data_IF_433697892697
#
_entry.id   IF_433697892697
#
_cell.length_a   1.000
_cell.length_b   1.000
_cell.length_c   1.000
_cell.angle_alpha   90.00
_cell.angle_beta   90.00
_cell.angle_gamma   90.00
#
_symmetry.space_group_name_H-M   'P 1'
#
loop_
_entity.id
_entity.type
_entity.pdbx_description
1 polymer ?
#
# COMPACT_ATOMS: atom_id res chain seq x y z
N UNK A 1 11.64 10.84 -10.23
CA UNK A 1 12.27 10.52 -8.98
C UNK A 1 11.29 12.10 -8.24
N UNK A 2 11.79 13.04 -8.62
CA UNK A 2 10.76 14.22 -7.77
C UNK A 2 9.45 13.94 -7.52
N UNK A 3 8.93 13.24 -8.21
CA UNK A 3 7.28 12.98 -8.42
C UNK A 3 7.31 11.66 -6.62
N UNK A 4 8.01 10.73 -6.89
CA UNK A 4 8.01 9.75 -6.15
C UNK A 4 8.61 10.27 -4.78
N UNK A 5 9.53 11.19 -4.39
CA UNK A 5 10.14 11.88 -2.91
C UNK A 5 9.71 12.86 -2.75
N UNK A 6 9.07 13.69 -3.22
CA UNK A 6 7.95 14.76 -2.29
C UNK A 6 6.58 14.87 -2.49
N UNK A 7 6.14 14.35 -3.96
CA UNK A 7 4.53 14.05 -3.44
C UNK A 7 4.09 12.98 -2.55
N UNK A 8 4.91 11.85 -2.90
CA UNK A 8 4.24 10.56 -2.47
C UNK A 8 4.95 9.96 -1.62
N UNK A 9 6.36 10.90 -1.25
CA UNK A 9 7.04 10.88 0.17
C UNK A 9 6.38 11.83 0.95
N UNK A 10 6.99 13.10 1.01
CA UNK A 10 6.71 13.84 2.08
C UNK A 10 5.31 14.46 1.98
N UNK A 11 4.92 14.52 0.81
CA UNK A 11 2.98 14.71 0.80
C UNK A 11 2.31 13.65 1.36
N UNK A 12 2.76 12.25 1.16
CA UNK A 12 1.91 11.51 1.90
C UNK A 12 2.20 10.98 3.44
N UNK A 13 3.40 11.77 3.51
CA UNK A 13 3.97 11.61 5.36
C UNK A 13 3.09 12.62 6.22
N UNK A 14 2.42 13.98 5.47
CA UNK A 14 2.06 15.15 6.14
C UNK A 14 0.56 14.17 5.79
N UNK A 15 -0.05 13.71 4.93
CA UNK A 15 -1.42 13.32 4.77
C UNK A 15 -1.73 12.45 5.70
N UNK A 16 -1.30 11.49 5.64
CA UNK A 16 -1.32 10.08 6.54
C UNK A 16 -1.09 10.67 7.91
N UNK A 17 -0.13 11.21 8.10
CA UNK A 17 0.20 11.78 9.94
C UNK A 17 -0.94 12.88 10.41
N UNK A 18 -1.51 13.44 9.41
CA UNK A 18 -2.47 14.46 9.95
C UNK A 18 -3.79 13.51 9.66
N UNK A 19 -3.78 12.77 9.18
CA UNK A 19 -5.23 11.52 9.06
C UNK A 19 -5.17 10.55 10.60
N UNK A 20 -3.95 9.87 10.72
CA UNK A 20 -4.25 9.50 11.93
C UNK A 20 -3.92 9.91 13.03
N UNK A 21 -3.67 11.25 13.09
CA UNK A 21 -3.72 12.08 14.14
C UNK A 21 -5.35 12.52 14.62
N UNK A 22 -5.81 13.07 13.21
CA UNK A 22 -7.05 12.97 13.81
C UNK A 22 -8.02 12.21 14.14
N UNK A 23 -8.01 11.16 13.74
CA UNK A 23 -8.56 9.81 14.03
C UNK A 23 -8.51 9.38 15.85
N UNK A 24 -6.90 9.47 15.93
CA UNK A 24 -7.18 9.70 17.74
C UNK A 24 -7.05 10.84 18.10
N UNK A 25 -7.36 11.85 17.86
CA UNK A 25 -8.22 12.63 18.25
C UNK A 25 -9.35 12.71 18.62
N UNK A 26 -10.07 12.45 17.88
CA UNK A 26 -11.77 11.93 17.36
C UNK A 26 -11.58 10.89 18.77
N UNK A 27 -10.78 9.63 18.46
CA UNK A 27 -11.53 8.39 19.31
C UNK A 27 -11.09 8.68 20.91
N UNK A 28 -9.80 9.86 21.47
CA UNK A 28 -9.14 9.88 22.88
C UNK A 28 -10.12 10.78 23.34
N UNK A 29 -11.19 12.03 22.58
CA UNK A 29 -11.84 12.86 23.25
C UNK A 29 -13.20 12.34 23.59
N UNK A 30 -13.26 11.55 22.24
CA UNK A 30 -15.05 10.92 22.61
C UNK A 30 -14.82 9.33 23.68
N UNK A 31 -13.94 8.88 24.09
CA UNK A 31 -13.91 8.03 25.17
C UNK A 31 -13.81 8.74 26.49
N UNK A 32 -14.48 7.74 27.49
CA UNK A 32 -14.01 8.11 29.00
C UNK A 32 -13.21 7.85 29.59
N UNK A 33 -12.07 8.43 29.45
CA UNK A 33 -10.66 8.28 29.75
C UNK A 33 -10.25 7.79 31.19
N UNK A 34 -11.20 8.40 31.66
CA UNK A 34 -11.65 8.00 33.18
C UNK A 34 -11.85 6.59 33.88
N UNK A 35 -12.75 5.95 33.00
CA UNK A 35 -13.40 4.75 33.27
C UNK A 35 -12.58 3.66 32.85
N UNK A 36 -11.80 4.24 31.79
CA UNK A 36 -10.93 3.23 30.42
C UNK A 36 -9.62 4.04 30.44
N UNK A 37 -8.83 4.00 31.14
CA UNK A 37 -7.39 4.41 30.93
C UNK A 37 -6.53 3.85 29.89
N UNK A 38 -5.89 4.66 29.31
CA UNK A 38 -4.79 3.86 27.79
C UNK A 38 -3.96 3.01 27.89
N UNK A 39 -4.08 2.12 27.81
CA UNK A 39 -2.93 1.13 27.60
C UNK A 39 -2.20 0.93 26.38
N UNK A 40 -0.80 0.19 27.35
CA UNK A 40 0.00 -0.23 26.01
C UNK A 40 -0.87 -1.25 25.41
N UNK A 41 -1.06 -2.44 26.10
CA UNK A 41 -1.70 -4.06 25.89
C UNK A 41 -2.65 -4.17 26.19
N UNK A 42 -3.69 -3.72 26.92
CA UNK A 42 -4.50 -4.11 28.04
C UNK A 42 -6.01 -3.43 26.83
N UNK A 43 -6.61 -4.81 26.77
CA UNK A 43 -8.01 -3.64 26.30
C UNK A 43 -9.00 -2.93 27.03
N UNK A 44 -10.22 -2.14 27.38
CA UNK A 44 -10.49 -1.97 25.77
C UNK A 44 -9.89 -1.50 24.80
N UNK A 45 -8.94 -0.36 25.24
CA UNK A 45 -8.36 0.98 25.06
C UNK A 45 -6.87 0.75 24.35
N UNK A 46 -6.59 -0.44 23.95
CA UNK A 46 -4.89 -0.85 23.62
C UNK A 46 -4.54 0.09 21.96
N UNK A 47 -3.23 0.62 22.43
CA UNK A 47 -2.62 1.33 21.84
C UNK A 47 -1.57 0.48 20.80
N UNK A 48 -1.13 -0.77 21.27
CA UNK A 48 -0.57 -1.44 20.55
C UNK A 48 -1.03 -2.47 19.48
N UNK A 49 -2.78 -2.69 19.80
CA UNK A 49 -3.71 -3.35 18.81
C UNK A 49 -3.88 -2.18 17.71
N UNK A 50 -3.80 -1.12 17.93
CA UNK A 50 -4.72 0.20 17.25
C UNK A 50 -3.62 0.62 16.27
N UNK A 51 -2.44 0.56 16.68
CA UNK A 51 -1.09 0.71 15.99
C UNK A 51 -0.76 -0.01 14.83
N UNK A 52 -1.06 -1.54 15.49
CA UNK A 52 -1.34 -3.21 13.81
C UNK A 52 -2.31 -3.09 13.18
N UNK A 53 -3.28 -2.44 13.32
CA UNK A 53 -4.63 -1.93 13.14
C UNK A 53 -4.37 -0.77 12.22
N UNK A 54 -3.46 0.08 12.38
CA UNK A 54 -3.39 1.32 11.58
C UNK A 54 -2.28 0.64 10.32
N UNK A 55 -1.36 0.16 10.76
CA UNK A 55 -0.11 -0.60 9.70
C UNK A 55 -1.00 -1.18 8.62
N UNK A 56 -1.93 -2.20 8.92
CA UNK A 56 -2.28 -3.38 8.25
C UNK A 56 -3.49 -2.36 7.07
N UNK A 57 -4.05 -1.72 7.83
CA UNK A 57 -5.17 -1.01 6.80
C UNK A 57 -4.97 0.18 6.22
N UNK A 58 -3.95 1.05 6.67
CA UNK A 58 -3.44 1.98 5.86
C UNK A 58 -2.46 2.01 4.37
N UNK A 59 -1.75 0.63 4.17
CA UNK A 59 -1.01 0.26 3.44
C UNK A 59 -2.12 -0.75 2.39
N UNK A 60 -3.17 -1.03 3.07
CA UNK A 60 -4.12 -1.82 1.75
C UNK A 60 -4.84 -0.68 1.31
N UNK A 61 -5.40 0.63 2.15
CA UNK A 61 -6.22 1.50 1.62
C UNK A 61 -5.08 2.37 0.50
N UNK A 62 -3.86 2.81 0.57
CA UNK A 62 -2.66 3.35 0.70
C UNK A 62 -2.53 2.84 -0.63
N UNK A 63 -2.36 1.26 -1.15
CA UNK A 63 -2.25 0.44 -2.60
C UNK A 63 -3.54 0.92 -3.04
N UNK A 64 -4.66 0.69 -2.61
CA UNK A 64 -5.98 1.45 -3.81
C UNK A 64 -5.93 2.50 -4.25
N UNK A 65 -5.69 3.86 -3.36
CA UNK A 65 -5.33 5.18 -3.32
C UNK A 65 -4.30 5.25 -4.84
N UNK A 66 -3.08 4.67 -4.66
CA UNK A 66 -1.74 4.84 -5.64
C UNK A 66 -2.19 4.31 -6.90
N UNK A 67 -3.13 3.13 -6.63
CA UNK A 67 -3.40 2.57 -8.22
C UNK A 67 -4.64 3.77 -8.68
N UNK A 68 -5.45 4.53 -7.98
CA UNK A 68 -5.95 5.59 -8.77
C UNK A 68 -5.25 6.75 -9.22
N UNK A 69 -4.46 7.16 -8.73
CA UNK A 69 -3.55 8.62 -8.24
C UNK A 69 -3.10 7.85 -9.52
N UNK A 70 -1.99 7.47 -9.90
CA UNK A 70 -1.10 7.10 -10.53
C UNK A 70 -1.44 6.58 -11.76
N UNK A 71 -3.01 5.69 -12.05
CA UNK A 71 -3.90 5.69 -13.27
C UNK A 71 -4.28 6.98 -13.34
N UNK A 72 -4.68 7.97 -12.90
CA UNK A 72 -4.87 9.56 -13.25
C UNK A 72 -4.12 10.26 -13.59
N UNK A 73 -2.63 10.26 -13.16
CA UNK A 73 -1.55 11.23 -13.68
C UNK A 73 -1.04 10.72 -14.80
N UNK A 74 -1.24 9.50 -15.42
CA UNK A 74 -0.38 8.91 -16.49
C UNK A 74 -1.07 9.14 -17.38
N UNK A 75 -3.03 9.30 -17.09
CA UNK A 75 -3.97 9.58 -18.48
C UNK A 75 -4.20 11.05 -18.69
N UNK A 76 -3.97 12.29 -18.15
CA UNK A 76 -3.64 13.08 -17.81
C UNK A 76 -2.15 13.69 -18.22
N UNK A 77 -0.99 12.82 -18.56
CA UNK A 77 0.18 12.60 -19.06
C UNK A 77 1.08 13.73 -18.46
N UNK A 78 0.58 13.43 -16.81
CA UNK A 78 1.51 14.45 -15.83
C UNK A 78 2.65 13.79 -15.18
N UNK A 79 2.80 12.09 -15.33
CA UNK A 79 4.10 11.55 -15.02
C UNK A 79 4.42 10.82 -16.34
N UNK A 80 5.58 10.33 -16.16
CA UNK A 80 5.81 9.50 -17.28
C UNK A 80 6.10 8.21 -16.53
N UNK A 81 5.40 6.93 -17.40
CA UNK A 81 5.33 5.38 -17.00
C UNK A 81 7.03 4.75 -17.03
N UNK A 82 7.50 4.50 -16.01
CA UNK A 82 8.93 3.64 -15.52
C UNK A 82 9.12 2.93 -17.02
N UNK A 83 9.50 2.99 -18.04
CA UNK A 83 9.82 1.99 -19.15
C UNK A 83 11.38 1.84 -19.44
N UNK A 84 12.37 1.93 -18.51
CA UNK A 84 13.63 1.69 -18.40
C UNK A 84 13.95 0.23 -17.97
N UNK A 85 12.95 0.11 -16.83
CA UNK A 85 13.43 -1.28 -16.19
C UNK A 85 12.78 -2.62 -17.31
N UNK A 86 13.98 -3.27 -17.53
CA UNK A 86 13.17 -4.49 -17.96
C UNK A 86 12.30 -5.50 -17.50
N UNK A 87 11.20 -6.25 -17.76
CA UNK A 87 10.61 -6.84 -17.10
C UNK A 87 11.20 -8.08 -16.27
N UNK A 88 10.57 -8.13 -14.95
CA UNK A 88 11.33 -9.59 -14.36
C UNK A 88 10.71 -10.79 -14.70
N UNK A 89 11.84 -11.52 -14.90
CA UNK A 89 12.17 -13.12 -15.31
C UNK A 89 11.23 -14.41 -14.23
N UNK A 90 11.52 -13.90 -13.28
CA UNK A 90 10.65 -14.93 -12.62
C UNK A 90 9.31 -14.73 -12.22
N UNK A 91 8.60 -15.98 -11.69
CA UNK A 91 7.44 -16.34 -11.95
C UNK A 91 6.67 -15.76 -10.88
N UNK A 92 7.26 -15.35 -9.82
CA UNK A 92 7.09 -14.82 -8.42
C UNK A 92 6.75 -13.50 -7.95
N UNK A 93 7.81 -12.61 -9.21
CA UNK A 93 7.77 -11.55 -9.12
C UNK A 93 6.73 -10.92 -10.32
N UNK A 94 6.53 -11.91 -11.47
CA UNK A 94 5.65 -11.88 -12.91
C UNK A 94 3.90 -11.56 -11.93
N UNK A 95 4.03 -12.66 -10.86
CA UNK A 95 2.65 -12.50 -10.18
C UNK A 95 2.25 -11.45 -10.04
N UNK A 96 3.62 -11.17 -9.07
CA UNK A 96 3.09 -9.73 -8.01
C UNK A 96 2.46 -8.32 -8.81
N UNK A 97 3.70 -8.16 -10.31
CA UNK A 97 3.15 -7.26 -10.99
C UNK A 97 2.07 -7.13 -12.33
N UNK A 98 1.02 -8.78 -11.99
CA UNK A 98 0.38 -8.73 -13.16
C UNK A 98 0.61 -9.05 -14.60
N UNK A 99 1.90 -10.03 -14.48
CA UNK A 99 2.64 -10.11 -15.64
C UNK A 99 1.99 -11.56 -16.13
N UNK A 100 1.99 -11.27 -17.53
CA UNK A 100 1.64 -12.90 -18.25
C UNK A 100 2.86 -14.22 -17.44
N UNK A 101 2.37 -14.88 -17.19
CA UNK A 101 3.35 -16.18 -17.06
C UNK A 101 3.83 -16.43 -18.46
N UNK A 102 5.68 -16.44 -18.09
CA UNK A 102 6.06 -17.50 -19.77
C UNK A 102 5.32 -18.25 -20.16
N UNK A 103 5.32 -18.57 -21.99
CA UNK A 103 5.00 -19.19 -22.28
C UNK A 103 4.95 -20.55 -21.91
N UNK A 104 5.25 -21.35 -20.74
CA UNK A 104 5.14 -22.57 -20.35
C UNK A 104 3.98 -23.50 -21.64
N UNK A 105 4.06 -24.38 -22.44
CA UNK A 105 3.42 -25.57 -23.09
C UNK A 105 2.97 -26.42 -22.41
N UNK A 106 1.49 -25.85 -22.52
CA UNK A 106 0.77 -26.25 -21.95
C UNK A 106 -0.65 -25.17 -22.25
N UNK A 107 -0.75 -25.33 -23.07
CA UNK A 107 -2.76 -24.59 -23.72
C UNK A 107 -3.18 -25.46 -23.53
N UNK A 108 -3.84 -26.08 -21.99
CA UNK A 108 -5.06 -26.22 -22.18
C UNK A 108 -5.72 -25.36 -20.92
N UNK A 109 -6.41 -25.03 -22.23
CA UNK A 109 -7.77 -23.83 -21.13
C UNK A 109 -8.40 -24.82 -20.77
N UNK A 110 -8.48 -24.96 -18.96
CA UNK A 110 -9.54 -25.68 -18.67
C UNK A 110 -10.72 -25.11 -18.69
N UNK A 111 -12.00 -25.24 -19.60
CA UNK A 111 -13.35 -24.68 -20.10
C UNK A 111 -13.45 -23.74 -18.65
N UNK A 112 -13.36 -22.52 -18.77
CA UNK A 112 -13.73 -21.42 -17.31
C UNK A 112 -15.68 -21.56 -17.57
N UNK A 113 -16.20 -22.31 -16.14
CA UNK A 113 -17.16 -21.67 -15.58
C UNK A 113 -17.43 -20.32 -15.66
N UNK A 114 -19.00 -20.16 -16.23
CA UNK A 114 -19.54 -18.84 -16.30
C UNK A 114 -19.00 -18.44 -14.72
N UNK A 115 -18.09 -18.00 -14.70
CA UNK A 115 -17.73 -17.31 -12.94
C UNK A 115 -18.31 -15.72 -13.02
N UNK A 116 -19.30 -15.54 -12.14
CA UNK A 116 -20.32 -14.06 -11.99
C UNK A 116 -19.38 -13.39 -12.25
N UNK A 117 -19.73 -11.96 -13.40
CA UNK A 117 -18.88 -11.05 -12.79
C UNK A 117 -18.31 -10.64 -12.10
N UNK A 118 -19.18 -10.49 -10.98
CA UNK A 118 -18.92 -10.45 -9.49
C UNK A 118 -17.74 -10.71 -9.01
N UNK A 119 -17.60 -12.46 -9.31
CA UNK A 119 -16.64 -13.06 -8.88
C UNK A 119 -14.82 -12.81 -9.10
N UNK A 120 -15.50 -12.35 -10.67
CA UNK A 120 -14.02 -11.42 -11.00
C UNK A 120 -13.34 -10.60 -10.95
N UNK A 121 -14.39 -9.68 -10.21
CA UNK A 121 -14.00 -7.90 -10.10
C UNK A 121 -13.78 -8.24 -7.89
N UNK A 122 -13.85 -9.64 -7.38
CA UNK A 122 -13.78 -9.22 -5.87
C UNK A 122 -12.59 -10.53 -6.22
N UNK A 123 -12.31 -11.60 -6.64
CA UNK A 123 -10.94 -11.70 -6.82
C UNK A 123 -9.98 -10.81 -7.52
N UNK A 124 -10.42 -9.94 -8.06
CA UNK A 124 -9.30 -9.21 -8.22
C UNK A 124 -9.11 -8.02 -7.35
N UNK A 125 -9.91 -7.33 -6.47
CA UNK A 125 -9.91 -7.07 -5.44
C UNK A 125 -9.09 -7.10 -4.01
N UNK A 126 -9.41 -8.87 -4.09
CA UNK A 126 -8.55 -9.05 -2.83
C UNK A 126 -7.30 -9.28 -3.23
N UNK A 127 -6.74 -10.12 -5.04
CA UNK A 127 -5.89 -9.85 -5.33
C UNK A 127 -4.98 -8.55 -4.79
N UNK A 128 -5.41 -7.73 -5.04
CA UNK A 128 -4.81 -5.91 -5.12
C UNK A 128 -4.85 -5.76 -3.29
N UNK A 129 -5.83 -6.35 -2.57
CA UNK A 129 -5.45 -6.34 -1.32
C UNK A 129 -3.90 -7.15 -0.50
N UNK A 130 -4.07 -8.26 -0.75
CA UNK A 130 -3.25 -9.18 -0.76
C UNK A 130 -1.73 -8.24 -1.26
N UNK A 131 -1.69 -7.66 -1.74
CA UNK A 131 -0.47 -7.17 -2.41
C UNK A 131 -0.47 -5.64 -1.11
N UNK A 132 -1.08 -4.65 -1.09
CA UNK A 132 -1.10 -3.45 -0.26
C UNK A 132 -0.76 -4.50 0.67
N UNK A 133 -1.34 -5.69 1.46
CA UNK A 133 -0.87 -6.57 2.95
C UNK A 133 0.33 -6.63 3.28
N UNK A 134 1.13 -7.54 1.89
CA UNK A 134 2.49 -7.44 1.74
C UNK A 134 3.57 -6.48 2.07
N UNK A 135 3.14 -5.51 1.77
CA UNK A 135 4.11 -4.03 2.26
C UNK A 135 3.54 -3.97 3.77
N UNK A 136 2.07 -4.19 3.62
CA UNK A 136 1.74 -3.75 5.42
C UNK A 136 2.59 -4.86 6.33
N UNK A 137 3.08 -6.03 5.58
CA UNK A 137 4.12 -7.13 6.61
C UNK A 137 5.28 -6.62 6.85
N UNK A 138 5.79 -6.23 6.05
CA UNK A 138 7.04 -5.38 6.14
C UNK A 138 6.73 -3.99 7.08
N UNK A 139 6.31 -3.49 6.95
CA UNK A 139 5.81 -2.23 7.55
C UNK A 139 5.84 -2.29 9.11
N UNK A 140 4.85 -3.54 9.54
CA UNK A 140 4.45 -4.07 10.69
C UNK A 140 5.58 -4.57 11.35
N UNK A 141 6.63 -4.99 10.77
CA UNK A 141 7.94 -5.82 10.99
C UNK A 141 9.06 -4.75 11.75
N UNK A 142 8.85 -3.40 10.76
CA UNK A 142 9.77 -2.55 10.73
C UNK A 142 9.52 -1.74 12.15
N UNK A 143 8.11 -1.30 11.97
CA UNK A 143 7.62 -0.16 12.67
C UNK A 143 6.78 0.00 14.03
N UNK A 144 6.27 -1.85 13.73
CA UNK A 144 5.44 -2.01 15.42
C UNK A 144 6.34 -2.27 16.17
N UNK A 145 7.54 -2.99 16.44
CA UNK A 145 8.14 -3.13 17.62
C UNK A 145 9.27 -1.90 18.09
N UNK A 146 9.47 -1.16 17.43
CA UNK A 146 10.23 0.25 17.85
C UNK A 146 9.22 1.10 18.16
N UNK A 147 7.57 1.00 17.35
CA UNK A 147 7.01 1.80 18.03
C UNK A 147 6.64 1.65 19.43
N UNK A 148 6.85 0.03 19.56
CA UNK A 148 6.39 -0.11 21.10
C UNK A 148 7.10 0.19 22.07
N UNK A 149 8.26 0.36 21.93
CA UNK A 149 9.82 -0.02 22.63
C UNK A 149 9.46 2.01 22.87
N UNK A 150 9.04 2.78 21.72
CA UNK A 150 9.23 4.07 22.08
C UNK A 150 8.13 4.20 23.57
N UNK A 151 6.80 4.02 22.99
CA UNK A 151 5.60 3.60 23.43
C UNK A 151 6.36 3.71 25.32
N UNK A 152 7.36 3.04 25.64
CA UNK A 152 7.45 2.32 27.02
C UNK A 152 8.04 3.01 27.87
N UNK A 153 8.77 4.26 27.06
CA UNK A 153 9.83 5.47 27.37
C UNK A 153 8.97 6.63 27.98
N UNK A 154 7.32 6.73 27.21
CA UNK A 154 6.56 7.75 27.50
C UNK A 154 5.45 7.45 28.62
N UNK A 155 5.29 6.15 28.94
CA UNK A 155 4.32 4.96 29.76
C UNK A 155 4.28 4.96 30.90
N UNK A 156 3.41 5.53 31.84
CA UNK A 156 3.69 5.54 33.49
C UNK A 156 3.52 3.77 33.70
N UNK A 157 4.35 3.36 34.34
CA UNK A 157 4.24 1.49 34.47
C UNK A 157 3.44 1.48 36.01
N UNK A 158 1.98 0.70 35.40
CA UNK A 158 1.44 0.25 36.51
C UNK A 158 1.07 -0.93 36.12
N UNK A 159 0.80 -2.00 37.76
CA UNK A 159 -0.01 -3.01 37.14
C UNK A 159 0.47 -4.56 35.93
N UNK A 160 1.75 -4.18 35.61
CA UNK A 160 2.05 -5.24 34.38
C UNK A 160 2.00 -3.96 33.09
N UNK A 161 1.20 -3.20 32.78
CA UNK A 161 1.45 -2.51 32.22
C UNK A 161 1.66 -1.58 31.60
N UNK A 162 1.35 -0.19 30.90
CA UNK A 162 1.91 1.21 30.91
C UNK A 162 0.99 2.01 30.79
N UNK A 163 0.36 2.94 31.36
CA UNK A 163 -0.75 3.79 31.05
C UNK A 163 -0.24 5.39 30.59
N UNK A 164 -1.06 5.89 29.83
CA UNK A 164 -0.92 6.71 29.26
C UNK A 164 -2.18 8.18 29.60
N UNK A 165 -1.62 9.12 30.04
CA UNK A 165 -2.62 10.29 30.91
C UNK A 165 -2.71 10.89 30.63
N UNK A 166 -1.81 11.45 29.41
CA UNK A 166 -1.79 12.67 28.52
C UNK A 166 -2.49 12.27 27.44
N UNK A 167 -3.32 13.57 26.91
CA UNK A 167 -4.18 13.23 25.45
C UNK A 167 -3.13 13.37 24.43
N UNK A 168 -2.06 14.02 24.56
CA UNK A 168 -1.38 14.09 23.17
C UNK A 168 -0.58 13.25 22.66
N UNK A 169 0.00 12.72 23.91
CA UNK A 169 1.53 11.60 23.50
C UNK A 169 0.82 10.40 22.66
N UNK A 170 -0.76 9.53 23.04
CA UNK A 170 -1.20 8.69 21.73
C UNK A 170 -1.61 9.28 20.68
N UNK A 171 -2.16 10.61 20.50
CA UNK A 171 -2.23 11.46 19.37
C UNK A 171 -1.49 11.74 18.19
N UNK A 172 0.42 12.33 19.13
CA UNK A 172 1.17 11.96 18.67
C UNK A 172 1.80 11.23 17.80
N UNK A 173 2.15 10.11 18.94
CA UNK A 173 2.75 8.76 18.44
C UNK A 173 1.54 8.08 17.03
N UNK A 174 0.35 8.29 17.18
CA UNK A 174 -0.42 7.95 15.59
C UNK A 174 0.05 8.83 14.68
N UNK A 175 -0.12 10.24 14.75
CA UNK A 175 0.10 10.95 13.42
C UNK A 175 1.90 10.74 12.89
N UNK A 176 2.86 10.55 13.81
CA UNK A 176 4.19 9.66 13.34
C UNK A 176 3.80 8.49 12.79
N UNK A 177 3.23 7.81 13.53
CA UNK A 177 3.58 6.53 12.74
C UNK A 177 3.20 6.46 11.56
N UNK A 178 1.50 6.86 11.36
CA UNK A 178 1.25 7.31 9.87
C UNK A 178 2.03 7.88 8.97
N UNK A 179 2.52 9.17 9.46
CA UNK A 179 3.04 9.83 8.44
C UNK A 179 4.67 9.06 8.41
N UNK A 180 5.49 8.75 9.04
CA UNK A 180 6.54 7.70 9.04
C UNK A 180 5.92 6.61 7.78
N UNK A 181 4.95 5.69 8.14
CA UNK A 181 4.20 4.63 7.48
C UNK A 181 4.17 5.24 6.03
N UNK A 182 3.37 5.74 5.83
CA UNK A 182 2.61 6.75 4.51
C UNK A 182 4.61 6.95 3.52
N UNK A 183 5.47 7.87 4.34
CA UNK A 183 6.30 7.68 3.75
C UNK A 183 7.21 6.87 3.25
N UNK A 184 7.28 6.12 3.58
CA UNK A 184 7.92 4.65 3.81
C UNK A 184 7.64 3.43 2.22
N UNK A 185 5.92 4.00 2.75
CA UNK A 185 4.72 2.51 1.57
C UNK A 185 4.47 3.46 0.10
N UNK A 186 4.32 4.62 0.40
CA UNK A 186 3.57 5.23 -0.74
C UNK A 186 4.91 5.17 -1.87
N UNK A 187 6.41 6.27 -1.48
CA UNK A 187 6.49 5.89 -3.02
C UNK A 187 7.03 4.75 -3.57
N UNK A 188 7.23 3.70 -2.93
CA UNK A 188 7.44 2.17 -3.23
C UNK A 188 6.13 2.16 -4.17
N UNK A 189 4.94 2.20 -3.56
CA UNK A 189 3.26 1.57 -4.18
C UNK A 189 3.46 2.32 -5.52
N UNK A 190 3.59 3.62 -5.33
CA UNK A 190 3.94 4.52 -7.19
C UNK A 190 4.73 4.08 -7.91
N UNK A 191 5.89 3.42 -7.33
CA UNK A 191 6.78 3.25 -8.33
C UNK A 191 6.26 1.80 -8.68
N UNK A 192 5.55 1.31 -8.25
CA UNK A 192 5.09 -0.52 -8.45
C UNK A 192 4.15 0.23 -9.46
N UNK A 193 3.54 0.44 -9.53
CA UNK A 193 2.38 0.83 -10.31
C UNK A 193 2.52 1.80 -12.05
N UNK A 194 3.50 2.65 -11.55
CA UNK A 194 4.68 3.55 -12.74
C UNK A 194 5.51 2.31 -13.55
N UNK A 195 5.93 1.35 -13.12
CA UNK A 195 6.74 -0.11 -13.78
C UNK A 195 5.67 -0.42 -14.45
N UNK A 196 4.76 -1.09 -13.61
CA UNK A 196 3.69 -1.66 -14.40
C UNK A 196 2.93 -1.13 -15.59
N UNK A 197 2.73 0.45 -15.70
CA UNK A 197 2.04 0.80 -16.97
C UNK A 197 3.50 1.35 -17.61
N UNK A 198 4.98 1.51 -17.56
CA UNK A 198 5.74 1.28 -18.44
C UNK A 198 5.68 0.16 -19.37
N UNK A 199 5.65 -1.02 -18.91
CA UNK A 199 5.03 -2.16 -19.08
C UNK A 199 4.49 -2.83 -20.27
N UNK A 200 3.02 -2.53 -19.51
CA UNK A 200 2.25 -2.42 -20.67
C UNK A 200 2.49 -1.75 -21.87
N UNK A 201 2.46 -0.30 -21.36
CA UNK A 201 3.04 0.68 -22.61
C UNK A 201 4.08 0.39 -24.02
N UNK A 202 5.08 -0.43 -22.81
CA UNK A 202 6.30 -0.98 -23.96
C UNK A 202 5.47 -2.21 -24.88
N UNK A 203 4.57 -3.11 -24.20
CA UNK A 203 3.95 -4.37 -25.15
C UNK A 203 3.07 -3.55 -26.08
N UNK A 204 2.52 -2.63 -26.08
CA UNK A 204 1.51 -2.42 -26.90
C UNK A 204 2.28 -1.85 -27.82
N UNK A 205 3.28 -1.12 -28.10
CA UNK A 205 4.00 -0.66 -28.78
C UNK A 205 5.19 -1.23 -29.45
N UNK A 206 4.95 -2.46 -29.03
CA UNK A 206 5.68 -4.04 -29.42
C UNK A 206 4.72 -4.12 -30.52
N UNK A 207 3.95 -5.05 -30.37
CA UNK A 207 2.86 -5.14 -30.95
C UNK A 207 2.18 -4.56 -32.33
N UNK A 208 1.74 -3.29 -31.93
CA UNK A 208 1.61 -2.01 -33.15
C UNK A 208 3.39 -2.08 -34.09
N UNK A 209 3.93 -1.91 -33.66
CA UNK A 209 5.53 -2.17 -34.03
C UNK A 209 5.46 -3.55 -35.34
N UNK A 210 5.16 -5.04 -34.39
CA UNK A 210 5.10 -5.87 -35.67
C UNK A 210 3.94 -6.37 -36.56
N UNK A 211 2.79 -5.36 -35.95
CA UNK A 211 1.03 -5.47 -36.86
C UNK A 211 2.12 -4.58 -38.39
N UNK A 212 2.44 -3.07 -37.89
CA UNK A 212 2.97 -2.51 -38.94
C UNK A 212 3.59 -3.02 -39.82
N UNK A 213 4.76 -4.01 -39.54
CA UNK A 213 5.72 -4.36 -39.99
C UNK A 213 5.03 -6.04 -40.81
N UNK A 214 4.38 -6.63 -40.26
CA UNK A 214 3.53 -7.59 -41.10
C UNK A 214 2.41 -6.94 -42.28
N UNK A 215 2.11 -5.61 -42.19
CA UNK A 215 1.32 -4.97 -43.55
C UNK A 215 2.05 -4.93 -44.53
N UNK A 216 3.44 -4.55 -44.08
CA UNK A 216 4.56 -4.01 -45.61
C UNK A 216 4.85 -5.08 -45.77
N UNK A 217 5.13 -6.42 -45.57
CA UNK A 217 5.78 -7.55 -46.00
C UNK A 217 4.67 -8.31 -46.95
N UNK A 218 3.61 -8.37 -46.99
CA UNK A 218 2.04 -8.36 -47.60
C UNK A 218 1.48 -7.46 -48.50
N UNK A 219 2.36 -6.69 -48.42
CA UNK A 219 1.65 -5.87 -49.68
C UNK A 219 3.07 -5.58 -50.56
N UNK A 220 3.66 -6.65 -50.85
CA UNK A 220 4.75 -6.82 -52.37
C UNK A 220 4.69 -8.34 -52.71
#
# INVERSE_FOLDING_TARGET
MFYLFFLDGIGAMILSGGVNFALAYVMYTTQDTTKNPIRLFQLPNTLAGDAAVTIIIQCILTWFVEMGLVSYDLSNRSVQPIGFIPEPSSPWLRWLFYLPSPPSKSEETPEDEPKSKIGLVLSSIVQQALRGFMLAVVGFLLLWGPSIGILTVFGVRSGGDYLYQDRWVPQAFKGILGGVLGLLTTPPMAAFWLMKAGWEGNKERTEARASRRSRYTNAV
#
